data_IF_775454292586
#
_entry.id   IF_775454292586
#
_cell.length_a   1.000
_cell.length_b   1.000
_cell.length_c   1.000
_cell.angle_alpha   90.00
_cell.angle_beta   90.00
_cell.angle_gamma   90.00
#
_symmetry.space_group_name_H-M   'P 1'
#
loop_
_entity.id
_entity.type
_entity.pdbx_description
1 polymer ?
#
# COMPACT_ATOMS: atom_id res chain seq x y z
N UNK A 1 -7.43 -20.56 15.77
CA UNK A 1 -7.67 -20.07 14.06
C UNK A 1 -8.41 -18.72 14.82
N UNK A 2 -8.47 -17.54 14.40
CA UNK A 2 -8.71 -16.77 15.24
C UNK A 2 -10.95 -16.81 14.71
N UNK A 3 -10.96 -16.51 16.11
CA UNK A 3 -12.40 -16.52 16.00
C UNK A 3 -13.38 -15.40 15.26
N UNK A 4 -13.76 -15.99 13.81
CA UNK A 4 -14.64 -15.28 13.04
C UNK A 4 -15.58 -14.35 13.60
N UNK A 5 -16.11 -14.51 14.56
CA UNK A 5 -17.35 -14.14 15.24
C UNK A 5 -17.14 -12.49 15.97
N UNK A 6 -15.54 -11.97 15.75
CA UNK A 6 -15.19 -11.11 16.46
C UNK A 6 -15.10 -9.90 15.28
N UNK A 7 -16.50 -8.60 15.84
CA UNK A 7 -17.08 -7.51 15.10
C UNK A 7 -15.54 -7.09 14.20
N UNK A 8 -14.99 -6.35 15.09
CA UNK A 8 -13.52 -5.39 15.00
C UNK A 8 -12.78 -6.05 13.89
N UNK A 9 -12.00 -7.71 13.64
CA UNK A 9 -11.91 -8.59 12.97
C UNK A 9 -12.61 -8.68 10.96
N UNK A 10 -13.92 -8.60 11.32
CA UNK A 10 -14.72 -8.39 9.98
C UNK A 10 -14.79 -7.11 9.82
N UNK A 11 -14.81 -5.52 10.78
CA UNK A 11 -15.15 -4.50 10.22
C UNK A 11 -13.39 -4.36 9.41
N UNK A 12 -12.21 -4.50 9.83
CA UNK A 12 -10.80 -4.37 9.77
C UNK A 12 -10.57 -5.15 8.19
N UNK A 13 -11.37 -6.32 7.97
CA UNK A 13 -11.18 -7.44 6.69
C UNK A 13 -12.29 -6.68 5.54
N UNK A 14 -13.22 -6.44 5.81
CA UNK A 14 -13.96 -5.66 5.09
C UNK A 14 -13.91 -3.74 4.58
N UNK A 15 -13.28 -3.75 5.18
CA UNK A 15 -12.47 -2.35 5.17
C UNK A 15 -11.84 -1.84 3.70
N UNK A 16 -12.53 -1.06 2.80
CA UNK A 16 -12.17 -0.70 1.64
C UNK A 16 -11.28 0.54 1.26
N UNK A 17 -10.36 0.63 0.49
CA UNK A 17 -9.79 1.89 0.47
C UNK A 17 -11.10 3.00 -0.55
N UNK A 18 -11.47 4.29 0.16
CA UNK A 18 -12.66 5.00 -1.09
C UNK A 18 -11.75 5.94 -2.03
N UNK A 19 -12.38 6.13 -2.79
CA UNK A 19 -12.05 6.75 -4.12
C UNK A 19 -12.35 8.44 -4.41
N UNK A 20 -11.55 8.91 -4.86
CA UNK A 20 -11.48 10.74 -4.98
C UNK A 20 -11.01 10.73 -6.08
N UNK A 21 -11.22 12.03 -7.03
CA UNK A 21 -11.21 12.96 -7.98
C UNK A 21 -9.69 13.65 -7.46
N UNK A 22 -7.97 13.38 -8.38
CA UNK A 22 -7.59 13.99 -7.85
C UNK A 22 -7.60 15.59 -8.80
N UNK A 23 -8.55 16.64 -7.80
CA UNK A 23 -8.50 18.10 -8.22
C UNK A 23 -9.44 17.65 -9.42
N UNK A 24 -9.09 18.21 -10.57
CA UNK A 24 -9.82 18.86 -11.76
C UNK A 24 -9.39 17.97 -12.76
N UNK A 25 -8.65 16.99 -12.46
CA UNK A 25 -8.07 15.72 -13.45
C UNK A 25 -9.11 14.85 -13.93
N UNK A 26 -9.04 14.07 -14.80
CA UNK A 26 -9.96 13.00 -15.13
C UNK A 26 -9.75 11.32 -13.87
N UNK A 27 -8.47 11.43 -13.14
CA UNK A 27 -7.71 10.42 -12.36
C UNK A 27 -8.98 10.26 -11.71
N UNK A 28 -8.84 8.85 -10.53
CA UNK A 28 -9.55 9.07 -9.29
C UNK A 28 -8.25 8.18 -8.57
N UNK A 29 -7.92 8.54 -7.55
CA UNK A 29 -6.80 7.93 -6.86
C UNK A 29 -7.87 7.43 -4.94
N UNK A 30 -7.34 6.20 -4.87
CA UNK A 30 -6.89 5.88 -3.49
C UNK A 30 -6.84 6.45 -2.53
N UNK A 31 -7.70 5.92 -1.49
CA UNK A 31 -7.59 7.09 -0.13
C UNK A 31 -7.72 6.02 0.98
N UNK A 32 -6.62 5.76 1.66
CA UNK A 32 -5.18 6.10 1.21
C UNK A 32 -4.61 6.33 0.33
N UNK A 33 -3.27 6.56 -0.36
CA UNK A 33 -2.20 6.23 -1.39
C UNK A 33 -0.85 5.82 -0.66
N UNK A 34 -0.47 4.80 -1.02
CA UNK A 34 0.74 4.00 -0.77
C UNK A 34 2.05 4.57 -1.32
N UNK A 35 2.93 5.02 -0.23
CA UNK A 35 4.03 5.35 -0.35
C UNK A 35 5.25 4.29 -0.42
N UNK A 36 5.71 4.41 -1.45
CA UNK A 36 6.81 3.60 -1.96
C UNK A 36 8.88 3.33 -1.55
N UNK A 37 8.71 4.72 -0.67
CA UNK A 37 10.19 5.00 0.00
C UNK A 37 10.81 3.96 0.46
N UNK A 38 10.07 3.09 1.38
CA UNK A 38 10.59 2.31 2.42
C UNK A 38 11.01 0.68 1.27
N UNK A 39 10.48 0.70 0.21
CA UNK A 39 10.78 -0.77 -0.78
C UNK A 39 11.96 -0.19 -1.79
N UNK A 40 12.56 -1.18 -1.92
CA UNK A 40 13.60 -1.59 -2.23
C UNK A 40 15.47 -2.44 -2.06
N UNK A 41 16.09 -2.33 -2.30
CA UNK A 41 17.98 -2.85 -1.95
C UNK A 41 18.48 -2.75 -0.83
N UNK A 42 18.60 -3.55 -0.14
CA UNK A 42 19.66 -2.75 0.92
C UNK A 42 21.07 -2.16 1.36
N UNK A 43 21.33 -2.53 0.12
CA UNK A 43 22.84 -1.55 -0.51
C UNK A 43 22.61 -0.45 -0.93
N UNK A 44 21.35 0.05 -0.80
CA UNK A 44 20.90 1.52 -1.21
C UNK A 44 20.57 2.00 0.09
N UNK A 45 20.34 1.98 1.42
CA UNK A 45 19.86 1.98 2.58
C UNK A 45 19.46 0.77 3.85
N UNK A 46 19.82 0.41 4.52
CA UNK A 46 19.90 -0.38 5.71
C UNK A 46 18.06 -0.77 6.23
N UNK A 47 17.70 0.42 6.16
CA UNK A 47 16.04 0.53 6.58
C UNK A 47 15.03 -0.28 5.57
N UNK A 48 15.48 -0.25 4.42
CA UNK A 48 14.52 -0.45 3.13
C UNK A 48 13.86 -2.02 3.43
N UNK A 49 12.86 -1.99 2.66
CA UNK A 49 12.20 -3.37 2.83
C UNK A 49 12.45 -4.27 1.24
N UNK A 50 13.06 -5.21 0.95
CA UNK A 50 13.23 -5.99 0.00
C UNK A 50 11.96 -6.52 -0.40
N UNK A 51 12.63 -7.20 -1.50
CA UNK A 51 11.14 -7.67 -2.58
C UNK A 51 10.05 -8.47 -1.86
N UNK A 52 10.82 -9.71 -1.52
CA UNK A 52 9.70 -10.33 -0.94
C UNK A 52 8.83 -10.10 0.31
N UNK A 53 9.01 -9.43 1.10
CA UNK A 53 8.50 -8.77 2.23
C UNK A 53 7.51 -7.29 1.51
N UNK A 54 8.37 -6.83 0.81
CA UNK A 54 7.03 -5.63 0.08
C UNK A 54 6.40 -5.84 -0.56
N UNK A 55 6.52 -7.15 -1.49
CA UNK A 55 5.38 -7.61 -2.26
C UNK A 55 4.21 -8.34 -1.22
N UNK A 56 4.33 -8.44 -0.07
CA UNK A 56 3.61 -9.29 0.79
C UNK A 56 2.71 -7.82 1.40
N UNK A 57 3.36 -6.64 1.42
CA UNK A 57 2.65 -5.69 2.01
C UNK A 57 1.89 -4.83 0.40
N UNK A 58 2.28 -4.72 -0.39
CA UNK A 58 1.47 -4.15 -1.60
C UNK A 58 0.19 -5.02 -1.86
N UNK A 59 0.36 -6.80 -1.92
CA UNK A 59 -0.58 -7.48 -2.28
C UNK A 59 -1.67 -7.05 -1.25
N UNK A 60 -1.23 -6.38 0.36
CA UNK A 60 -2.14 -6.71 1.06
C UNK A 60 -3.19 -4.88 1.05
N UNK A 61 -2.25 -4.22 0.74
CA UNK A 61 -2.87 -2.95 0.16
C UNK A 61 -4.04 -3.05 -1.72
N UNK A 62 -3.21 -3.59 -2.27
CA UNK A 62 -3.88 -3.63 -3.23
C UNK A 62 -5.40 -4.79 -2.90
N UNK A 63 -5.41 -5.94 -1.99
CA UNK A 63 -6.53 -6.81 -1.89
C UNK A 63 -7.18 -5.95 -0.95
N UNK A 64 -7.08 -4.12 -0.50
CA UNK A 64 -8.20 -3.43 0.35
C UNK A 64 -8.23 -2.43 -0.67
N UNK A 65 -8.03 -2.24 -1.82
CA UNK A 65 -8.25 -1.16 -2.98
C UNK A 65 -7.66 -0.34 -3.00
N UNK A 66 -6.51 -0.32 -2.64
CA UNK A 66 -5.33 0.86 -2.37
C UNK A 66 -5.11 0.72 -4.53
N UNK A 67 -4.93 2.00 -5.04
CA UNK A 67 -4.92 1.72 -6.21
C UNK A 67 -3.84 2.47 -6.74
N UNK A 68 -3.45 4.03 -5.31
CA UNK A 68 -2.22 4.62 -5.76
C UNK A 68 -1.12 4.43 -5.12
N UNK A 69 -0.21 4.16 -5.83
CA UNK A 69 1.46 4.55 -5.40
C UNK A 69 2.19 5.77 -5.72
N UNK A 70 2.69 5.98 -4.79
CA UNK A 70 3.80 7.29 -4.41
C UNK A 70 5.20 6.25 -4.37
N UNK A 71 5.96 7.10 -5.85
CA UNK A 71 7.60 6.59 -5.73
C UNK A 71 8.30 7.92 -6.64
N UNK A 72 9.58 7.32 -6.31
CA UNK A 72 10.02 8.74 -6.71
C UNK A 72 12.07 7.92 -7.18
N UNK A 73 12.79 8.41 -8.19
CA UNK A 73 13.76 7.80 -8.99
C UNK A 73 14.69 7.68 -8.44
N UNK A 74 14.82 8.28 -7.07
CA UNK A 74 15.88 8.53 -5.40
C UNK A 74 15.82 7.27 -4.95
N UNK A 75 14.71 6.99 -4.51
CA UNK A 75 14.07 5.25 -4.47
C UNK A 75 14.56 4.19 -4.57
N UNK A 76 15.60 3.72 -4.08
CA UNK A 76 16.79 2.76 -4.31
C UNK A 76 17.31 3.04 -5.57
N UNK A 77 17.38 3.86 -6.54
CA UNK A 77 18.05 4.36 -7.42
C UNK A 77 16.99 3.63 -8.59
N UNK A 78 15.59 4.00 -8.22
CA UNK A 78 14.92 3.69 -9.27
C UNK A 78 13.65 4.62 -10.07
#
# INVERSE_FOLDING_TARGET
MADSSDPILTSIRETKAKYVRLGRSGLHVSVPILGAMSFGHKDWQPWVVEEEEALGSLKAAFDRGVNTWDTANVYSNG
#
